data_IF_518641327254
#
_entry.id   IF_518641327254
#
_cell.length_a   1.000
_cell.length_b   1.000
_cell.length_c   1.000
_cell.angle_alpha   90.00
_cell.angle_beta   90.00
_cell.angle_gamma   90.00
#
_symmetry.space_group_name_H-M   'P 1'
#
loop_
_entity.id
_entity.type
_entity.pdbx_description
1 polymer ?
#
# COMPACT_ATOMS: atom_id res chain seq x y z
N UNK A 1 -5.78 21.28 -6.83
CA UNK A 1 -5.69 20.04 -6.98
C UNK A 1 -7.24 19.81 -7.58
N UNK A 2 -7.76 19.23 -8.46
CA UNK A 2 -8.73 19.12 -8.57
C UNK A 2 -9.65 17.98 -7.49
N UNK A 3 -10.65 18.64 -7.53
CA UNK A 3 -11.82 17.81 -6.47
C UNK A 3 -11.58 16.29 -6.52
N UNK A 4 -11.05 15.71 -7.87
CA UNK A 4 -11.13 14.39 -7.94
C UNK A 4 -9.86 13.80 -7.40
N UNK A 5 -8.76 14.87 -7.40
CA UNK A 5 -7.57 14.22 -7.09
C UNK A 5 -7.33 14.40 -5.73
N UNK A 6 -8.04 15.30 -4.94
CA UNK A 6 -8.11 15.14 -3.56
C UNK A 6 -8.94 13.99 -2.65
N UNK A 7 -10.16 13.50 -3.68
CA UNK A 7 -10.10 12.12 -3.02
C UNK A 7 -9.60 11.63 -2.81
N UNK A 8 -9.01 11.03 -4.54
CA UNK A 8 -7.96 10.16 -4.26
C UNK A 8 -6.94 9.81 -3.62
N UNK A 9 -6.79 11.09 -3.26
CA UNK A 9 -5.50 11.30 -2.69
C UNK A 9 -5.85 10.79 -1.07
N UNK A 10 -7.05 10.92 -0.45
CA UNK A 10 -7.72 10.25 0.68
C UNK A 10 -8.26 8.77 0.80
N UNK A 11 -8.34 8.48 -0.21
CA UNK A 11 -8.94 7.35 -0.62
C UNK A 11 -7.64 6.25 -0.38
N UNK A 12 -6.32 6.90 -0.97
CA UNK A 12 -4.72 6.50 -1.18
C UNK A 12 -4.13 6.19 0.76
N UNK A 13 -4.53 7.46 0.90
CA UNK A 13 -3.76 7.95 2.73
C UNK A 13 -4.73 6.48 3.37
N UNK A 14 -6.12 6.64 3.52
CA UNK A 14 -6.76 6.08 4.16
C UNK A 14 -6.68 4.25 4.20
N UNK A 15 -6.53 3.99 2.65
CA UNK A 15 -6.47 3.00 2.02
C UNK A 15 -5.06 2.03 2.93
N UNK A 16 -4.05 2.91 2.81
CA UNK A 16 -2.47 2.94 2.78
C UNK A 16 -2.15 2.63 4.45
N UNK A 17 -3.05 3.58 5.55
CA UNK A 17 -2.84 3.42 6.76
C UNK A 17 -3.57 2.85 7.48
N UNK A 18 -4.78 1.69 6.98
CA UNK A 18 -5.40 0.92 7.54
C UNK A 18 -5.05 -0.39 6.90
N UNK A 19 -4.11 -0.50 6.08
CA UNK A 19 -3.63 -1.51 5.41
C UNK A 19 -2.19 -1.98 6.78
N UNK A 20 -1.69 -0.58 7.01
CA UNK A 20 -0.80 -0.54 7.74
C UNK A 20 -1.03 -1.13 9.37
N UNK A 21 -2.14 -0.51 9.70
CA UNK A 21 -2.92 -0.56 11.09
C UNK A 21 -3.01 -2.09 10.80
N UNK A 22 -4.11 -3.14 9.73
CA UNK A 22 -4.71 -4.39 9.71
C UNK A 22 -3.30 -5.55 9.59
N UNK A 23 -1.81 -5.04 9.35
CA UNK A 23 -0.89 -5.62 8.99
C UNK A 23 -0.24 -6.46 10.59
N UNK A 24 -0.23 -4.86 11.13
CA UNK A 24 0.07 -4.93 12.53
C UNK A 24 -0.49 -5.68 13.82
N UNK A 25 -2.23 -5.48 12.94
CA UNK A 25 -2.98 -6.08 14.40
C UNK A 25 -3.07 -7.52 13.87
N UNK A 26 -3.15 -7.82 12.73
CA UNK A 26 -3.19 -9.61 12.17
C UNK A 26 -1.88 -9.99 13.01
N UNK A 27 -0.77 -9.55 12.66
CA UNK A 27 0.56 -10.42 13.51
C UNK A 27 0.85 -10.35 14.67
N UNK A 28 0.09 -8.93 15.23
CA UNK A 28 0.48 -8.52 16.92
C UNK A 28 -0.48 -9.38 18.24
N UNK A 29 -2.03 -9.35 17.44
CA UNK A 29 -3.25 -9.76 18.03
C UNK A 29 -4.33 -11.07 18.01
N UNK A 30 -3.56 -10.97 16.35
CA UNK A 30 -4.77 -12.01 15.76
C UNK A 30 -4.49 -13.76 15.78
N UNK A 31 -3.10 -13.33 15.16
CA UNK A 31 -2.05 -14.65 14.99
C UNK A 31 -0.71 -14.07 15.52
N UNK A 32 -0.64 -14.25 16.63
CA UNK A 32 1.33 -13.91 17.10
C UNK A 32 1.55 -15.20 16.53
N UNK A 33 2.80 -15.21 15.58
CA UNK A 33 3.97 -16.12 14.87
C UNK A 33 4.68 -16.34 16.79
N UNK A 34 4.30 -17.35 17.08
CA UNK A 34 5.65 -18.14 17.66
C UNK A 34 6.90 -18.47 17.18
N UNK A 35 6.51 -18.63 15.94
CA UNK A 35 7.97 -19.05 15.76
C UNK A 35 8.82 -17.56 14.96
N UNK A 36 8.63 -16.67 14.82
CA UNK A 36 9.24 -15.31 14.13
C UNK A 36 9.26 -14.23 15.67
N UNK A 37 10.35 -14.05 15.91
CA UNK A 37 10.73 -12.62 16.44
C UNK A 37 9.39 -11.34 16.48
N UNK A 38 9.03 -11.16 17.26
CA UNK A 38 8.00 -9.49 16.47
C UNK A 38 8.46 -8.64 16.33
N UNK A 39 10.13 -8.21 16.81
CA UNK A 39 10.83 -7.28 16.14
C UNK A 39 11.06 -7.89 14.68
N UNK A 40 11.08 -8.85 14.32
CA UNK A 40 11.28 -9.42 12.45
C UNK A 40 10.42 -9.03 11.96
N UNK A 41 9.29 -9.46 12.56
CA UNK A 41 8.25 -9.22 11.50
C UNK A 41 7.81 -7.62 11.32
N UNK A 42 8.11 -6.38 12.06
CA UNK A 42 7.54 -5.46 12.23
C UNK A 42 9.19 -4.94 11.08
N UNK A 43 10.31 -4.88 11.43
CA UNK A 43 11.51 -4.90 10.68
C UNK A 43 10.81 -4.92 8.83
N UNK A 44 10.62 -6.18 8.96
CA UNK A 44 10.57 -6.65 7.44
C UNK A 44 9.11 -6.45 6.70
N UNK A 45 7.67 -6.29 7.83
CA UNK A 45 6.87 -5.83 7.35
C UNK A 45 7.07 -4.32 6.88
N UNK A 46 6.61 -3.90 8.39
CA UNK A 46 6.11 -2.67 8.70
C UNK A 46 7.28 -1.40 8.40
N UNK A 47 8.41 -1.78 7.84
CA UNK A 47 9.54 -1.17 7.86
C UNK A 47 9.64 -0.23 6.37
N UNK A 48 9.46 -1.84 5.38
CA UNK A 48 9.09 -1.20 3.97
C UNK A 48 8.19 -0.26 3.92
N UNK A 49 6.88 -0.61 4.41
CA UNK A 49 5.38 0.06 4.71
C UNK A 49 5.72 1.60 5.37
N UNK A 50 6.21 2.05 6.10
CA UNK A 50 6.75 3.84 6.88
C UNK A 50 7.60 4.34 5.39
N UNK A 51 8.17 3.64 4.88
CA UNK A 51 9.21 4.03 3.75
C UNK A 51 8.28 5.12 2.77
N UNK A 52 7.40 4.47 2.50
CA UNK A 52 6.88 5.18 0.89
C UNK A 52 5.45 6.21 1.59
N UNK A 53 4.78 6.00 3.08
CA UNK A 53 3.84 6.39 3.82
C UNK A 53 4.42 7.97 3.71
N UNK A 54 5.76 8.19 3.85
CA UNK A 54 6.33 9.65 4.17
C UNK A 54 6.10 10.76 3.10
N UNK A 55 6.55 9.91 1.83
CA UNK A 55 6.28 10.39 0.49
C UNK A 55 4.79 10.57 0.23
N UNK A 56 4.28 9.54 0.50
CA UNK A 56 2.64 9.55 0.18
C UNK A 56 2.21 10.86 0.95
N UNK A 57 2.73 11.07 1.93
CA UNK A 57 2.49 12.26 2.61
C UNK A 57 2.42 13.28 2.12
N UNK A 58 3.80 13.94 1.60
CA UNK A 58 4.63 14.62 0.92
C UNK A 58 3.48 15.16 -0.58
N UNK A 59 2.84 14.09 -0.87
CA UNK A 59 2.05 14.11 -2.04
C UNK A 59 3.11 14.10 -3.79
N UNK A 60 4.06 13.39 -3.70
CA UNK A 60 4.96 13.16 -4.27
C UNK A 60 4.26 12.19 -5.45
N UNK A 61 4.32 12.32 -6.74
CA UNK A 61 3.62 11.11 -7.92
C UNK A 61 4.48 10.06 -8.03
N UNK A 62 5.64 10.22 -7.66
CA UNK A 62 7.06 9.22 -7.45
C UNK A 62 6.74 8.16 -6.61
N UNK A 63 6.17 8.69 -5.48
CA UNK A 63 5.98 7.70 -4.25
C UNK A 63 4.77 7.11 -4.36
N UNK A 64 3.75 7.52 -4.72
CA UNK A 64 2.46 6.72 -4.97
C UNK A 64 3.32 5.56 -5.80
N UNK A 65 3.76 5.85 -7.16
CA UNK A 65 4.25 4.68 -7.87
C UNK A 65 5.10 3.42 -7.23
N UNK A 66 6.38 3.90 -6.53
CA UNK A 66 6.86 2.98 -5.73
C UNK A 66 6.75 2.45 -4.73
N UNK A 67 5.43 3.05 -3.82
CA UNK A 67 4.53 2.46 -3.09
C UNK A 67 3.48 1.15 -3.66
N UNK A 68 3.28 1.39 -4.96
CA UNK A 68 2.80 0.39 -5.76
C UNK A 68 3.41 -1.24 -5.57
N UNK A 69 4.59 -1.07 -5.57
CA UNK A 69 5.72 -2.32 -5.33
C UNK A 69 5.89 -3.03 -4.17
N UNK A 70 5.77 -2.32 -2.87
CA UNK A 70 5.44 -2.75 -1.79
C UNK A 70 4.22 -3.12 -1.21
N UNK A 71 2.73 -2.94 -1.98
CA UNK A 71 1.51 -3.38 -2.00
C UNK A 71 1.30 -4.69 -3.00
N UNK A 72 2.13 -4.67 -4.01
CA UNK A 72 2.57 -6.14 -4.53
C UNK A 72 3.19 -6.98 -3.48
N UNK A 73 4.01 -7.00 -2.53
CA UNK A 73 4.45 -7.68 -1.57
C UNK A 73 3.23 -8.08 -0.48
N UNK A 74 2.42 -7.20 -0.11
CA UNK A 74 1.06 -7.55 0.22
C UNK A 74 0.26 -8.13 -0.11
N UNK A 75 -0.43 -8.23 -1.39
CA UNK A 75 -0.94 -9.20 -2.32
C UNK A 75 -0.72 -10.17 -2.32
N UNK A 76 0.12 -10.56 -3.03
CA UNK A 76 0.88 -12.10 -2.87
C UNK A 76 1.03 -12.72 -1.04
N UNK A 77 1.33 -11.53 -0.02
CA UNK A 77 1.22 -12.40 0.87
C UNK A 77 -0.59 -12.19 1.53
N UNK A 78 -1.23 -11.51 0.86
CA UNK A 78 -2.75 -12.04 1.39
C UNK A 78 -3.07 -13.41 0.47
N UNK A 79 -2.42 -13.56 -0.85
CA UNK A 79 -2.48 -14.82 -1.52
C UNK A 79 -2.24 -16.00 -0.86
N UNK A 80 -1.42 -16.18 -0.84
CA UNK A 80 -0.09 -17.21 -0.16
C UNK A 80 -0.59 -17.25 1.41
N UNK A 81 -1.25 -16.64 1.67
CA UNK A 81 -2.15 -16.35 3.29
C UNK A 81 -3.53 -17.07 3.29
N UNK A 82 -4.21 -17.16 2.24
CA UNK A 82 -5.68 -17.34 1.69
C UNK A 82 -4.95 -19.10 1.33
N UNK A 83 -4.12 -19.22 0.66
CA UNK A 83 -3.80 -20.60 0.25
C UNK A 83 -3.00 -21.55 1.25
N UNK A 84 -2.50 -21.23 2.32
CA UNK A 84 -1.20 -21.87 2.72
C UNK A 84 -2.00 -22.15 4.32
N UNK A 85 -2.86 -20.89 5.09
CA UNK A 85 -3.84 -21.54 6.13
C UNK A 85 -5.39 -21.30 6.20
N UNK A 86 -5.92 -22.17 5.70
CA UNK A 86 -7.20 -21.82 5.35
C UNK A 86 -8.21 -21.75 6.22
N UNK A 87 -7.65 -21.51 7.98
CA UNK A 87 -8.52 -21.33 8.94
C UNK A 87 -8.41 -19.80 9.43
N UNK A 88 -7.48 -18.92 8.27
CA UNK A 88 -7.23 -18.01 8.71
C UNK A 88 -7.74 -17.20 7.47
N UNK A 89 -8.60 -17.68 6.51
CA UNK A 89 -9.07 -16.87 5.29
C UNK A 89 -9.83 -15.55 5.00
N UNK A 90 -10.25 -15.23 6.13
CA UNK A 90 -10.66 -13.96 6.36
C UNK A 90 -10.08 -13.17 6.86
N UNK A 91 -8.83 -12.92 7.48
CA UNK A 91 -7.78 -11.98 7.94
C UNK A 91 -7.22 -11.45 6.35
N UNK A 92 -6.91 -13.00 5.79
CA UNK A 92 -6.33 -12.80 4.18
C UNK A 92 -7.11 -12.11 3.02
N UNK A 93 -8.43 -12.33 2.96
CA UNK A 93 -9.02 -11.81 2.00
C UNK A 93 -9.32 -9.89 2.40
N UNK A 94 -9.53 -9.50 3.55
CA UNK A 94 -9.30 -8.42 4.35
C UNK A 94 -8.29 -7.50 3.92
N UNK A 95 -6.83 -7.70 4.17
CA UNK A 95 -5.54 -7.82 3.52
C UNK A 95 -5.78 -7.66 1.69
N UNK A 96 -5.87 -8.75 1.37
CA UNK A 96 -6.51 -8.37 0.21
C UNK A 96 -7.04 -6.96 -0.77
N UNK A 97 -8.57 -6.96 -0.07
CA UNK A 97 -9.49 -5.96 -0.36
C UNK A 97 -8.56 -4.44 0.22
N UNK A 98 -7.93 -4.42 1.18
CA UNK A 98 -7.02 -3.35 1.55
C UNK A 98 -6.39 -2.81 0.33
N UNK A 99 -5.69 -3.75 0.17
CA UNK A 99 -4.10 -3.84 -0.79
C UNK A 99 -4.47 -3.05 -2.19
N UNK A 100 -5.38 -3.83 -2.58
CA UNK A 100 -5.94 -3.88 -3.62
C UNK A 100 -6.54 -1.82 -3.92
N UNK A 101 -7.80 -1.65 -2.68
CA UNK A 101 -7.95 -0.23 -3.03
C UNK A 101 -6.91 0.39 -2.30
N UNK A 102 -5.86 0.32 -1.48
CA UNK A 102 -4.81 0.91 -1.65
C UNK A 102 -4.02 1.21 -3.22
N UNK A 103 -3.96 0.10 -3.88
CA UNK A 103 -3.25 0.27 -5.25
C UNK A 103 -3.99 0.60 -6.08
N UNK A 104 -5.30 0.66 -6.24
CA UNK A 104 -5.78 1.72 -7.21
C UNK A 104 -5.69 2.95 -6.69
N UNK A 105 -6.10 3.42 -5.36
CA UNK A 105 -5.44 4.69 -5.29
C UNK A 105 -4.61 5.33 -5.58
N UNK A 106 -3.60 5.14 -5.20
CA UNK A 106 -1.90 5.31 -5.42
C UNK A 106 -1.83 5.17 -6.95
N UNK A 107 -2.32 4.67 -7.46
CA UNK A 107 -2.32 4.66 -9.33
C UNK A 107 -3.04 5.50 -9.81
N UNK A 108 -4.04 5.77 -9.39
CA UNK A 108 -4.70 6.61 -10.18
C UNK A 108 -4.38 8.42 -9.41
N UNK A 109 -4.30 8.29 -8.21
CA UNK A 109 -3.43 9.67 -7.76
C UNK A 109 -2.35 9.56 -8.48
N UNK A 110 -1.39 8.98 -8.38
CA UNK A 110 0.32 9.26 -9.44
C UNK A 110 -0.48 9.82 -10.86
N UNK A 111 -1.12 8.90 -11.56
CA UNK A 111 -1.59 8.85 -12.69
C UNK A 111 -2.11 10.79 -12.71
N UNK A 112 -2.98 10.98 -12.43
CA UNK A 112 -3.53 12.40 -12.93
C UNK A 112 -2.73 13.55 -11.91
N UNK A 113 -2.10 13.40 -11.05
CA UNK A 113 -0.96 14.29 -9.93
C UNK A 113 0.16 14.33 -11.04
N UNK A 114 1.07 13.59 -12.26
CA UNK A 114 1.43 13.47 -13.14
C UNK A 114 1.08 14.00 -14.38
N UNK A 115 -0.03 13.83 -14.68
CA UNK A 115 -0.71 14.81 -15.67
C UNK A 115 -1.00 16.68 -15.35
N UNK A 116 -1.40 16.58 -13.94
CA UNK A 116 -1.24 17.74 -13.60
C UNK A 116 -0.19 18.60 -13.36
N UNK A 117 0.54 18.16 -12.89
CA UNK A 117 2.49 18.63 -13.06
C UNK A 117 3.00 18.83 -14.23
N UNK A 118 2.50 18.52 -15.29
CA UNK A 118 2.88 18.41 -16.81
C UNK A 118 4.03 17.49 -16.70
N UNK A 119 4.59 16.75 -16.11
CA UNK A 119 5.49 16.30 -16.71
C UNK A 119 5.33 15.05 -17.19
N UNK A 120 4.63 15.55 -18.71
CA UNK A 120 4.89 14.91 -20.30
C UNK A 120 6.58 15.03 -20.66
N UNK A 121 6.77 14.06 -21.43
CA UNK A 121 7.76 14.12 -21.61
C UNK A 121 7.74 15.01 -23.05
N UNK A 122 9.32 16.22 -22.45
CA UNK A 122 9.47 17.41 -22.93
C UNK A 122 9.60 16.26 -24.35
N UNK A 123 8.83 16.86 -25.31
CA UNK A 123 8.75 16.07 -27.15
C UNK A 123 10.28 16.91 -27.06
N UNK A 124 11.26 16.08 -27.56
CA UNK A 124 12.34 16.25 -27.78
C UNK A 124 12.34 17.03 -29.63
N UNK A 125 12.99 18.36 -29.88
CA UNK A 125 12.77 18.90 -30.69
C UNK A 125 13.52 17.79 -31.49
N UNK A 126 13.30 17.16 -32.84
CA UNK A 126 13.89 16.69 -34.10
C UNK A 126 13.85 17.82 -34.75
#
# INVERSE_FOLDING_TARGET
MAPHTRFLRFLALISYSALLIWVVLWHFVLAPSEMYSPLFLVLMWVLPGLLPLKGIIQGKPYTHAWANFILMIYILHGFTSVYAVSEQWHYATVEILLSLSAFIGCTYYARYRGRELGIGLKKRKS
#
